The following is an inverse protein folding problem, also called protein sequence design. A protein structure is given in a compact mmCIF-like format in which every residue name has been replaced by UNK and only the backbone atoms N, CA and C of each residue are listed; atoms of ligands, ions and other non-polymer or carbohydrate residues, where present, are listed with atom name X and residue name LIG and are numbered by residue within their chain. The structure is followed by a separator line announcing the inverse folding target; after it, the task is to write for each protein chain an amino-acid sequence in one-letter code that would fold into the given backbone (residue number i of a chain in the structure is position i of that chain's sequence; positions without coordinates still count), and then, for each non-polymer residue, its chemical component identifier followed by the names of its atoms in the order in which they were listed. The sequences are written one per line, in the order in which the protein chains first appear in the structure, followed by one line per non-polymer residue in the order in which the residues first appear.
data_IF_041389654250
#
_entry.id   IF_041389654250
#
_cell.length_a   1.000
_cell.length_b   1.000
_cell.length_c   1.000
_cell.angle_alpha   90.00
_cell.angle_beta   90.00
_cell.angle_gamma   90.00
#
_symmetry.space_group_name_H-M   'P 1'
#
loop_
_entity.id
_entity.type
_entity.pdbx_description
1 polymer ?
#
# COMPACT_ATOMS: atom_id res chain seq x y z
N UNK A 1 -27.69 3.68 -31.13
CA UNK A 1 -26.94 2.63 -31.07
C UNK A 1 -25.80 2.87 -29.40
N UNK A 2 -26.67 2.58 -29.00
CA UNK A 2 -25.93 2.47 -26.51
C UNK A 2 -24.86 2.51 -26.69
N UNK A 3 -24.22 3.02 -26.05
CA UNK A 3 -23.14 3.54 -25.71
C UNK A 3 -22.44 2.49 -24.91
N UNK A 4 -21.83 1.55 -24.84
CA UNK A 4 -21.06 0.47 -23.99
C UNK A 4 -20.19 1.07 -23.12
N UNK A 5 -20.92 1.66 -21.71
CA UNK A 5 -20.27 2.29 -20.56
C UNK A 5 -19.35 1.12 -20.35
N UNK A 6 -17.97 0.74 -20.83
CA UNK A 6 -16.75 -0.23 -20.02
C UNK A 6 -16.69 0.04 -18.98
N UNK A 7 -17.58 -1.04 -17.96
CA UNK A 7 -17.28 -1.30 -16.68
C UNK A 7 -15.81 -1.34 -16.04
N UNK A 8 -15.00 0.14 -15.43
CA UNK A 8 -13.40 -0.49 -15.51
C UNK A 8 -14.00 -1.83 -14.16
N UNK A 9 -13.78 -2.90 -14.63
CA UNK A 9 -13.20 -4.45 -14.06
C UNK A 9 -11.73 -3.56 -12.96
N UNK A 10 -11.23 -3.88 -11.56
CA UNK A 10 -10.48 -3.50 -11.18
C UNK A 10 -9.27 -4.20 -11.44
N UNK A 11 -8.34 -3.42 -11.73
CA UNK A 11 -7.07 -3.53 -12.55
C UNK A 11 -6.68 -5.08 -11.36
N UNK A 12 -6.32 -6.19 -11.55
CA UNK A 12 -6.02 -7.42 -11.52
C UNK A 12 -4.65 -7.53 -10.94
N UNK A 13 -3.96 -8.20 -10.41
CA UNK A 13 -2.79 -8.35 -9.61
C UNK A 13 -1.89 -8.09 -10.78
N UNK A 14 -0.71 -7.45 -11.06
CA UNK A 14 0.07 -7.63 -12.17
C UNK A 14 1.63 -7.92 -11.66
N UNK A 15 2.34 -8.27 -12.12
CA UNK A 15 3.72 -8.65 -12.12
C UNK A 15 4.65 -6.98 -11.61
N UNK A 16 4.23 -5.88 -12.01
CA UNK A 16 4.58 -4.59 -11.71
C UNK A 16 4.11 -4.52 -10.43
N UNK A 17 3.17 -4.80 -9.51
CA UNK A 17 2.76 -4.69 -8.61
C UNK A 17 3.38 -5.53 -7.31
N UNK A 18 4.39 -6.82 -7.74
CA UNK A 18 4.78 -7.57 -7.20
C UNK A 18 6.26 -7.21 -7.12
N UNK A 19 6.51 -6.92 -8.43
CA UNK A 19 8.12 -6.22 -8.28
C UNK A 19 8.56 -4.88 -7.50
N UNK A 20 7.58 -3.83 -7.61
CA UNK A 20 7.16 -3.09 -6.56
C UNK A 20 7.14 -2.99 -4.87
N UNK A 21 6.52 -4.19 -4.69
CA UNK A 21 6.62 -4.48 -3.36
C UNK A 21 7.96 -5.43 -3.29
N UNK A 22 8.50 -5.98 -3.78
CA UNK A 22 10.02 -6.71 -3.47
C UNK A 22 10.78 -5.81 -3.24
N UNK A 23 11.06 -4.44 -4.66
CA UNK A 23 11.64 -3.07 -4.38
C UNK A 23 11.75 -2.03 -3.17
N UNK A 24 10.34 -2.05 -2.47
CA UNK A 24 10.21 -1.48 -1.70
C UNK A 24 11.07 -2.46 -0.64
N UNK A 25 10.19 -3.08 -0.25
CA UNK A 25 11.58 -4.59 0.87
C UNK A 25 12.56 -4.91 0.76
N UNK A 26 13.25 -4.75 -0.38
CA UNK A 26 15.00 -4.56 -0.79
C UNK A 26 15.44 -3.16 -0.01
N UNK A 27 14.57 -2.21 0.06
CA UNK A 27 15.39 -0.42 -0.25
C UNK A 27 14.79 -0.22 1.57
N UNK A 28 14.06 -0.86 2.11
CA UNK A 28 13.53 -0.64 3.42
C UNK A 28 14.10 -1.30 4.43
N UNK A 29 14.48 -1.18 5.78
CA UNK A 29 14.39 -1.63 6.53
C UNK A 29 13.70 -2.63 7.77
N UNK A 30 12.93 -3.18 8.13
CA UNK A 30 12.13 -3.82 9.53
C UNK A 30 10.96 -3.71 8.63
N UNK A 31 10.79 -4.30 7.77
CA UNK A 31 9.97 -4.38 6.89
C UNK A 31 8.63 -5.43 7.23
N UNK A 32 7.25 -5.14 7.23
CA UNK A 32 6.34 -5.88 7.71
C UNK A 32 5.11 -5.67 6.72
N UNK A 33 4.94 -7.14 6.40
CA UNK A 33 3.66 -7.04 5.67
C UNK A 33 2.17 -7.09 6.27
N UNK A 34 1.19 -6.52 6.05
CA UNK A 34 -0.24 -6.55 6.51
C UNK A 34 -1.08 -7.05 5.03
N UNK A 35 -1.84 -7.81 5.61
CA UNK A 35 -2.60 -8.76 4.18
C UNK A 35 -3.88 -8.05 4.48
N UNK A 36 -4.42 -7.39 3.55
CA UNK A 36 -5.78 -7.39 3.62
C UNK A 36 -6.31 -8.15 2.83
N UNK A 37 -7.64 -9.02 3.84
CA UNK A 37 -8.79 -9.99 2.80
C UNK A 37 -9.20 -9.36 1.86
N UNK A 38 -9.64 -10.39 0.81
CA UNK A 38 -10.61 -9.93 -0.27
C UNK A 38 -12.08 -9.54 0.18
N UNK A 39 -12.71 -8.73 -0.13
CA UNK A 39 -14.10 -8.16 0.02
C UNK A 39 -14.70 -8.24 -0.99
N UNK A 40 -16.17 -8.13 -0.96
CA UNK A 40 -17.11 -8.32 -2.16
C UNK A 40 -16.47 -6.62 -3.02
N UNK A 41 -15.57 -5.73 -2.72
CA UNK A 41 -15.30 -4.45 -3.36
C UNK A 41 -14.12 -4.67 -4.01
N UNK A 42 -13.05 -5.34 -2.84
CA UNK A 42 -11.69 -5.09 -3.29
C UNK A 42 -10.91 -6.48 -3.14
N UNK A 43 -10.36 -6.33 -3.96
CA UNK A 43 -9.81 -7.87 -4.54
C UNK A 43 -8.15 -7.74 -3.24
N UNK A 44 -7.65 -9.05 -2.58
CA UNK A 44 -6.44 -8.85 -1.71
C UNK A 44 -5.18 -7.92 -2.20
N UNK A 45 -5.04 -7.08 -1.00
CA UNK A 45 -4.07 -6.38 -1.10
C UNK A 45 -2.97 -6.41 0.27
N UNK A 46 -1.67 -6.39 -0.23
CA UNK A 46 -1.16 -6.18 0.55
C UNK A 46 -0.40 -4.97 0.89
N UNK A 47 -0.21 -4.19 2.47
CA UNK A 47 0.47 -3.75 2.61
C UNK A 47 2.02 -3.55 3.63
N UNK A 48 2.58 -2.98 2.64
CA UNK A 48 4.46 -2.92 3.39
C UNK A 48 4.17 -2.15 4.12
N UNK A 49 4.84 -1.91 5.68
CA UNK A 49 5.38 -1.15 6.54
C UNK A 49 6.89 -1.07 6.87
N UNK A 50 7.73 0.31 6.41
CA UNK A 50 9.10 -0.24 6.91
C UNK A 50 9.49 0.21 8.49
N UNK A 51 9.88 0.12 9.00
CA UNK A 51 10.43 0.28 10.56
C UNK A 51 9.89 1.91 10.83
N UNK A 52 10.48 3.14 9.69
CA UNK A 52 10.19 4.34 9.67
C UNK A 52 8.45 4.60 9.60
N UNK A 53 8.03 3.63 9.33
CA UNK A 53 6.36 4.05 8.84
C UNK A 53 6.04 4.31 7.86
N UNK A 54 7.25 4.16 6.44
CA UNK A 54 6.65 4.81 5.49
C UNK A 54 6.16 3.39 4.94
N UNK A 55 4.86 3.48 4.23
CA UNK A 55 4.38 2.33 3.37
C UNK A 55 4.24 2.61 2.05
N UNK A 56 3.64 1.29 1.44
CA UNK A 56 2.98 0.95 -0.25
C UNK A 56 2.07 0.15 0.31
N UNK A 57 1.37 -0.03 -0.60
CA UNK A 57 0.12 -0.80 -1.19
C UNK A 57 0.07 -1.05 -2.24
N UNK A 58 -0.12 -2.13 -2.39
CA UNK A 58 -0.30 -3.01 -3.50
C UNK A 58 -1.46 -4.28 -4.05
N UNK A 59 -1.96 -4.69 -4.81
CA UNK A 59 -2.92 -6.24 -5.14
C UNK A 59 -1.97 -7.34 -5.32
N UNK A 60 -2.74 -8.53 -4.81
CA UNK A 60 -1.86 -9.52 -5.17
C UNK A 60 -2.93 -10.59 -5.59
N UNK A 61 -2.81 -11.40 -6.03
CA UNK A 61 -3.49 -12.54 -6.98
C UNK A 61 -4.05 -13.35 -5.81
N UNK A 62 -4.07 -13.41 -4.26
CA UNK A 62 -4.95 -13.56 -3.56
C UNK A 62 -3.88 -13.77 -2.29
N UNK A 63 -4.67 -14.18 -0.96
CA UNK A 63 -4.11 -14.26 0.41
C UNK A 63 -2.92 -15.02 0.20
N UNK A 64 -3.03 -16.32 -0.46
CA UNK A 64 -1.83 -17.21 -0.76
C UNK A 64 -0.90 -16.45 -0.97
N UNK A 65 -0.60 -16.48 -2.23
CA UNK A 65 -0.11 -14.86 -2.68
C UNK A 65 1.18 -14.55 -2.36
N UNK A 66 -0.10 -13.77 -0.91
CA UNK A 66 0.73 -12.64 -0.20
C UNK A 66 1.68 -13.40 1.11
N UNK A 67 1.22 -14.69 1.41
CA UNK A 67 1.98 -15.39 2.50
C UNK A 67 3.14 -15.72 1.70
N UNK A 68 3.36 -16.19 0.44
CA UNK A 68 4.41 -16.77 -0.14
C UNK A 68 5.31 -15.81 -0.53
N UNK A 69 4.82 -14.44 -0.83
CA UNK A 69 5.55 -12.98 -1.37
C UNK A 69 6.20 -12.61 0.25
N UNK A 70 5.51 -12.75 1.40
CA UNK A 70 6.25 -12.21 2.47
C UNK A 70 7.46 -13.06 3.28
N UNK A 71 7.00 -14.49 2.81
CA UNK A 71 8.03 -15.52 2.92
C UNK A 71 9.29 -15.53 2.48
N UNK A 72 9.11 -15.22 1.08
CA UNK A 72 9.85 -14.90 0.08
C UNK A 72 10.65 -13.74 0.11
N UNK A 73 10.44 -12.77 0.72
CA UNK A 73 11.35 -11.81 1.33
C UNK A 73 11.46 -11.97 2.82
N UNK A 74 11.44 -13.09 3.54
CA UNK A 74 12.00 -13.10 4.38
C UNK A 74 11.34 -12.28 5.39
N UNK A 75 10.37 -11.38 5.40
CA UNK A 75 9.64 -10.30 6.32
C UNK A 75 8.12 -10.78 6.93
N UNK A 76 8.16 -10.49 8.14
CA UNK A 76 6.82 -11.23 8.58
C UNK A 76 5.55 -10.21 7.98
N UNK A 77 4.23 -11.53 8.09
CA UNK A 77 3.13 -11.29 7.36
C UNK A 77 1.92 -11.51 8.39
N UNK A 78 1.38 -10.44 8.87
CA UNK A 78 -0.06 -10.39 9.57
C UNK A 78 -1.06 -10.36 8.63
N UNK A 79 -2.60 -10.26 9.10
CA UNK A 79 -3.59 -9.93 8.80
C UNK A 79 -4.35 -8.63 9.45
N UNK A 80 -4.19 -7.68 8.36
CA UNK A 80 -5.12 -6.43 8.43
C UNK A 80 -5.78 -5.97 9.29
N UNK A 81 -6.81 -7.16 8.88
CA UNK A 81 -8.30 -7.30 9.85
C UNK A 81 -8.23 -7.50 11.48
N UNK A 82 -7.18 -8.43 11.59
CA UNK A 82 -7.38 -9.01 13.10
C UNK A 82 -6.46 -7.79 13.39
N UNK A 83 -4.90 -7.99 13.45
CA UNK A 83 -3.92 -6.68 14.24
C UNK A 83 -4.07 -5.30 13.88
N UNK A 84 -5.10 -4.92 12.75
CA UNK A 84 -4.92 -3.47 12.39
C UNK A 84 -3.40 -2.56 11.57
N UNK A 85 -3.30 -1.90 11.83
CA UNK A 85 -2.09 -0.82 11.10
C UNK A 85 -1.40 -0.35 12.12
N UNK A 86 0.29 -0.45 12.33
CA UNK A 86 0.73 -0.21 13.49
C UNK A 86 1.08 1.51 13.73
N UNK A 87 1.47 2.11 14.75
CA UNK A 87 1.25 3.32 14.94
C UNK A 87 2.15 4.06 14.29
N UNK A 88 3.41 4.01 13.82
CA UNK A 88 3.78 4.13 12.73
C UNK A 88 3.85 4.30 11.49
N UNK A 89 2.89 3.86 10.70
CA UNK A 89 2.01 4.19 9.74
C UNK A 89 1.32 5.50 9.60
N UNK A 90 0.67 5.09 10.79
CA UNK A 90 -0.26 6.36 11.01
C UNK A 90 0.44 7.72 11.20
N UNK A 91 1.35 7.69 11.95
CA UNK A 91 2.51 9.09 11.92
C UNK A 91 3.01 9.48 10.99
N UNK A 92 3.31 8.60 10.17
CA UNK A 92 4.23 8.28 8.74
C UNK A 92 3.12 9.26 7.82
N UNK A 93 2.09 8.76 7.77
CA UNK A 93 0.93 9.69 7.05
C UNK A 93 0.74 11.15 7.41
N UNK A 94 0.21 11.33 8.70
CA UNK A 94 0.45 12.14 9.98
C UNK A 94 1.00 13.72 9.10
N UNK A 95 2.14 12.93 9.33
CA UNK A 95 3.39 13.99 8.98
C UNK A 95 3.50 14.31 7.83
N UNK A 96 3.55 12.82 6.67
CA UNK A 96 3.37 13.19 4.90
C UNK A 96 2.16 14.34 4.65
N UNK A 97 1.18 14.55 5.55
CA UNK A 97 0.03 15.25 4.57
C UNK A 97 0.41 16.75 5.80
N UNK A 98 1.21 16.91 6.81
CA UNK A 98 1.20 17.94 7.15
C UNK A 98 2.32 18.62 6.50
N UNK A 99 3.19 18.17 5.95
CA UNK A 99 4.36 18.43 5.14
C UNK A 99 3.76 19.17 3.38
N UNK A 100 2.76 18.01 3.20
CA UNK A 100 2.16 18.34 1.49
C UNK A 100 1.21 19.93 2.04
N UNK A 101 0.46 20.01 3.05
CA UNK A 101 -0.05 21.25 3.34
C UNK A 101 0.73 22.52 3.51
N UNK A 102 1.69 22.43 4.18
CA UNK A 102 2.82 23.09 4.43
C UNK A 102 3.41 23.83 3.05
N UNK A 103 3.76 22.68 1.96
CA UNK A 103 4.15 23.34 0.92
C UNK A 103 3.19 24.01 -0.09
N UNK A 104 1.99 22.85 -0.16
CA UNK A 104 0.64 24.30 -1.03
C UNK A 104 0.56 25.45 -0.43
N UNK A 105 0.77 25.46 1.32
CA UNK A 105 0.45 27.22 1.72
C UNK A 105 1.71 27.76 1.41
N UNK A 106 2.86 27.70 1.27
CA UNK A 106 3.85 28.13 0.94
C UNK A 106 4.32 28.78 -0.66
N UNK A 107 3.89 27.74 -1.42
CA UNK A 107 3.36 28.20 -3.17
C UNK A 107 2.54 28.82 -3.39
N UNK A 108 1.08 28.98 -2.50
CA UNK A 108 0.75 29.95 -2.59
C UNK A 108 0.59 31.01 -1.89
N UNK A 109 1.66 31.52 -1.33
CA UNK A 109 2.00 32.33 -0.67
C UNK A 109 2.95 33.79 -1.53
N UNK A 110 3.53 32.80 -2.57
CA UNK A 110 4.63 33.82 -3.35
C UNK A 110 3.81 34.30 -4.49
N UNK A 111 2.27 34.76 -4.82
CA UNK A 111 2.05 34.91 -5.81
C UNK A 111 1.05 36.20 -5.60
N UNK A 112 1.61 37.60 -4.06
CA UNK A 112 0.94 38.45 -3.84
C UNK A 112 2.44 39.22 -4.40
#
# INVERSE_FOLDING_TARGET
MGLFRRKRRGRLASSADEAHLEEFARTRRGVEAYIEPRTAVTDTTVVLVADTGEWTRRRVAGPQAAHALAYRLGIPAYDAAIVGYPQRMRDWTRRRAQEEEARRRADSGGQQ
#
